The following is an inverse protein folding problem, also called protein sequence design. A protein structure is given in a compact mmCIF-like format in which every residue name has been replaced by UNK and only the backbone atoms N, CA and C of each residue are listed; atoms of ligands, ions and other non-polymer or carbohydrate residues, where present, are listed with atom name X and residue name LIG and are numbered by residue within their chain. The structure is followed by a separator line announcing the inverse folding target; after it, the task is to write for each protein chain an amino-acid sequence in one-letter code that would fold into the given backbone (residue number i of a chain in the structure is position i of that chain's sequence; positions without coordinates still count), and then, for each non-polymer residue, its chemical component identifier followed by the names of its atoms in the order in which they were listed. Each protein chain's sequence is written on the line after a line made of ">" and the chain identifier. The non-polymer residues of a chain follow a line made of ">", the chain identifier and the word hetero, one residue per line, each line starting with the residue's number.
data_IF_061620165435
#
_entry.id   IF_061620165435
#
_cell.length_a   1.000
_cell.length_b   1.000
_cell.length_c   1.000
_cell.angle_alpha   90.00
_cell.angle_beta   90.00
_cell.angle_gamma   90.00
#
_symmetry.space_group_name_H-M   'P 1'
#
loop_
_entity.id
_entity.type
_entity.pdbx_description
1 polymer ?
#
# COMPACT_ATOMS: atom_id res chain seq x y z
N UNK A 1 5.91 5.87 13.22
CA UNK A 1 6.52 6.62 11.26
C UNK A 1 7.92 6.95 11.57
N UNK A 2 8.85 6.44 9.91
CA UNK A 2 10.04 6.49 10.06
C UNK A 2 10.60 7.84 8.91
N UNK A 3 11.70 8.09 9.53
CA UNK A 3 12.05 9.27 8.21
C UNK A 3 13.35 9.38 8.27
N UNK A 4 13.81 9.54 7.11
CA UNK A 4 15.67 9.18 6.65
C UNK A 4 15.89 10.63 7.15
N UNK A 5 17.17 11.49 6.60
CA UNK A 5 17.67 12.86 7.30
C UNK A 5 17.30 13.55 6.18
N UNK A 6 16.22 13.29 5.77
CA UNK A 6 14.91 14.14 5.20
C UNK A 6 14.39 15.76 5.89
N UNK A 7 13.46 16.69 5.35
CA UNK A 7 12.94 17.61 6.34
C UNK A 7 11.45 17.02 6.36
N UNK A 8 11.39 16.56 7.65
CA UNK A 8 10.02 16.28 8.18
C UNK A 8 9.11 17.26 8.35
N UNK A 9 8.38 17.86 7.41
CA UNK A 9 7.05 18.97 7.76
C UNK A 9 5.87 18.44 8.31
N UNK A 10 5.40 19.21 8.64
CA UNK A 10 3.62 19.76 9.39
C UNK A 10 3.27 20.78 9.09
N UNK A 11 1.91 20.51 8.76
CA UNK A 11 1.08 21.51 8.28
C UNK A 11 -0.24 21.90 9.11
N UNK A 12 -0.82 22.72 9.49
CA UNK A 12 -2.03 23.13 9.91
C UNK A 12 -2.72 23.72 8.82
N UNK A 13 -3.91 22.73 8.33
CA UNK A 13 -4.29 23.66 7.55
C UNK A 13 -5.86 24.72 7.41
N UNK A 14 -6.62 25.20 6.75
CA UNK A 14 -7.48 26.18 6.79
C UNK A 14 -9.03 25.65 8.12
N UNK A 15 -8.77 24.47 7.48
CA UNK A 15 -10.08 23.80 7.86
C UNK A 15 -9.65 22.98 9.68
N UNK A 16 -8.73 23.57 10.12
CA UNK A 16 -8.17 22.84 11.54
C UNK A 16 -7.74 21.66 11.35
N UNK A 17 -7.41 21.11 10.52
CA UNK A 17 -6.85 19.98 10.79
C UNK A 17 -5.23 19.77 10.17
N UNK A 18 -4.32 18.65 10.11
CA UNK A 18 -3.02 18.98 10.07
C UNK A 18 -2.34 17.74 9.18
N UNK A 19 -2.08 18.06 8.40
CA UNK A 19 -0.85 17.30 7.20
C UNK A 19 0.61 17.37 8.11
N UNK A 20 0.93 15.86 7.60
CA UNK A 20 2.33 15.33 7.94
C UNK A 20 3.24 14.99 6.67
N UNK A 21 3.79 16.00 6.44
CA UNK A 21 4.93 14.60 5.53
C UNK A 21 6.25 14.57 5.70
N UNK A 22 6.52 13.07 5.18
CA UNK A 22 7.90 11.90 5.55
C UNK A 22 8.15 11.01 4.75
N UNK A 23 8.91 10.26 4.73
CA UNK A 23 8.87 9.22 3.77
C UNK A 23 9.40 7.80 3.78
N UNK A 24 8.41 7.61 4.74
CA UNK A 24 8.67 6.38 5.60
C UNK A 24 9.43 5.23 5.38
N UNK A 25 10.75 5.59 5.97
CA UNK A 25 11.98 4.94 5.67
C UNK A 25 12.92 5.33 6.57
N UNK A 26 13.40 4.55 7.51
CA UNK A 26 14.14 4.42 8.72
C UNK A 26 15.97 4.74 8.53
N UNK A 27 16.12 5.01 7.87
CA UNK A 27 17.45 5.22 6.93
C UNK A 27 18.35 6.40 8.07
N UNK A 28 19.85 6.64 7.70
CA UNK A 28 20.51 7.74 8.79
C UNK A 28 20.75 8.52 7.99
N UNK A 29 21.24 8.33 6.44
CA UNK A 29 21.46 8.88 5.32
C UNK A 29 20.59 10.03 4.60
N UNK A 30 21.35 10.11 3.45
CA UNK A 30 20.39 11.24 2.32
C UNK A 30 19.63 10.18 1.31
N UNK A 31 19.43 9.23 1.76
CA UNK A 31 18.82 7.87 0.37
C UNK A 31 17.50 7.55 1.08
N UNK A 32 16.40 7.38 0.47
CA UNK A 32 14.87 6.16 0.92
C UNK A 32 13.99 7.83 0.65
N UNK A 33 14.17 8.38 0.02
CA UNK A 33 13.04 9.99 -0.21
C UNK A 33 12.61 9.80 -1.06
N UNK A 34 12.10 8.36 -2.10
CA UNK A 34 11.13 7.91 -2.70
C UNK A 34 10.09 7.11 -2.57
N UNK A 35 8.88 6.81 -2.22
CA UNK A 35 8.60 8.10 -2.60
C UNK A 35 8.31 8.43 -1.36
N UNK A 36 7.61 10.04 -1.49
CA UNK A 36 7.22 10.90 -0.13
C UNK A 36 5.44 10.54 0.39
N UNK A 37 5.61 10.43 1.50
CA UNK A 37 4.59 9.97 2.29
C UNK A 37 3.86 11.44 3.22
N UNK A 38 2.63 11.35 3.35
CA UNK A 38 1.65 12.03 4.20
C UNK A 38 0.71 11.17 4.92
N UNK A 39 0.44 11.96 6.18
CA UNK A 39 -0.12 11.77 7.25
C UNK A 39 -0.88 12.74 7.45
N UNK A 40 -2.75 12.50 7.39
CA UNK A 40 -3.73 12.92 8.03
C UNK A 40 -3.59 12.90 9.68
N UNK A 41 -3.89 14.40 10.15
CA UNK A 41 -4.07 14.56 11.75
C UNK A 41 -5.67 15.34 11.90
N UNK A 42 -5.77 14.74 13.07
CA UNK A 42 -7.06 15.67 13.66
C UNK A 42 -6.88 15.85 15.24
N UNK A 43 -7.22 16.49 15.93
CA UNK A 43 -6.93 17.07 17.20
C UNK A 43 -8.64 16.64 18.18
N UNK A 44 -7.92 15.64 19.16
CA UNK A 44 -8.72 15.27 20.14
C UNK A 44 -8.03 15.55 20.97
N UNK A 45 -8.85 16.27 22.10
CA UNK A 45 -8.47 16.49 23.44
C UNK A 45 -7.01 16.59 23.66
N UNK A 46 -6.64 17.74 23.11
CA UNK A 46 -5.23 18.75 22.64
C UNK A 46 -4.20 17.19 22.58
N UNK A 47 -4.57 16.84 21.61
CA UNK A 47 -3.59 15.68 21.28
C UNK A 47 -3.85 15.84 19.48
N UNK A 48 -2.88 15.89 19.08
CA UNK A 48 -2.73 15.06 17.33
C UNK A 48 -3.03 13.75 17.59
N UNK A 49 -3.94 13.29 16.41
CA UNK A 49 -4.29 11.70 16.20
C UNK A 49 -4.06 11.59 14.76
N UNK A 50 -3.18 10.79 14.11
CA UNK A 50 -2.54 10.75 12.86
C UNK A 50 -3.02 9.55 12.65
N UNK A 51 -3.38 9.87 11.17
CA UNK A 51 -4.05 8.46 9.65
C UNK A 51 -2.53 7.54 9.58
N UNK A 52 -2.85 6.28 9.46
CA UNK A 52 -2.16 5.82 8.28
C UNK A 52 -1.48 6.48 7.47
N UNK A 53 -0.56 6.48 6.94
CA UNK A 53 -0.20 7.18 5.66
C UNK A 53 -0.34 6.78 4.36
N UNK A 54 0.18 7.93 3.57
CA UNK A 54 -0.63 7.48 1.97
C UNK A 54 0.98 8.53 1.10
N UNK A 55 1.10 7.42 -0.31
CA UNK A 55 1.96 8.09 -0.95
C UNK A 55 1.07 9.22 -1.59
N UNK A 56 1.85 10.29 -1.31
CA UNK A 56 1.94 11.49 -2.13
C UNK A 56 2.28 12.11 -3.01
N UNK A 57 3.71 12.13 -3.32
CA UNK A 57 4.20 11.87 -4.64
C UNK A 57 5.80 10.90 -4.63
N UNK A 58 5.62 10.40 -5.61
CA UNK A 58 7.09 9.86 -5.96
C UNK A 58 7.58 10.26 -7.42
N UNK A 59 8.55 9.90 -7.62
CA UNK A 59 9.22 10.22 -8.87
C UNK A 59 9.74 8.60 -9.96
N UNK A 60 9.23 9.12 -11.30
CA UNK A 60 8.97 7.25 -11.74
C UNK A 60 10.41 6.61 -12.31
N UNK A 61 11.40 7.66 -11.55
CA UNK A 61 13.00 6.72 -12.06
C UNK A 61 13.23 6.63 -10.52
N UNK A 62 13.20 4.82 -10.68
CA UNK A 62 13.56 3.77 -9.35
C UNK A 62 15.28 3.99 -9.75
N UNK A 63 15.42 4.40 -8.48
CA UNK A 63 17.00 4.90 -7.53
C UNK A 63 16.89 5.56 -6.88
N UNK A 64 17.65 5.52 -5.70
CA UNK A 64 17.86 6.45 -4.33
C UNK A 64 19.45 6.99 -5.20
N UNK A 65 20.07 7.52 -5.94
CA UNK A 65 21.51 7.64 -6.35
C UNK A 65 21.68 8.89 -5.44
N UNK A 66 23.07 9.39 -4.99
CA UNK A 66 23.27 10.68 -4.09
C UNK A 66 23.98 11.25 -5.22
N UNK A 67 23.55 12.16 -5.81
CA UNK A 67 24.24 13.13 -6.48
C UNK A 67 23.02 14.08 -6.96
N UNK A 68 23.59 15.23 -8.27
CA UNK A 68 22.58 15.98 -8.88
C UNK A 68 21.09 15.00 -10.05
N UNK A 69 21.67 13.88 -10.06
CA UNK A 69 21.56 13.08 -11.13
C UNK A 69 20.37 12.13 -10.39
N UNK A 70 20.14 11.93 -8.88
CA UNK A 70 19.62 11.53 -8.33
C UNK A 70 18.05 11.88 -7.36
N UNK A 71 17.08 11.00 -7.29
CA UNK A 71 15.55 11.25 -6.73
C UNK A 71 15.95 11.33 -5.05
N UNK A 72 15.48 12.66 -4.92
CA UNK A 72 15.58 12.92 -3.40
C UNK A 72 15.27 14.30 -2.81
N UNK A 73 13.22 13.97 -3.58
CA UNK A 73 12.66 15.11 -2.91
C UNK A 73 12.38 14.96 -0.91
N UNK A 74 12.55 16.77 -1.20
CA UNK A 74 12.50 17.34 0.36
C UNK A 74 12.50 19.31 0.17
N UNK A 75 12.34 19.22 1.54
CA UNK A 75 12.06 20.67 1.82
C UNK A 75 10.39 20.97 1.25
N UNK A 76 9.40 20.11 1.88
CA UNK A 76 8.19 20.51 1.29
C UNK A 76 7.37 22.02 1.53
N UNK A 77 6.77 22.47 1.24
CA UNK A 77 5.61 23.81 1.65
C UNK A 77 4.46 23.03 1.09
N UNK A 78 3.63 23.65 1.67
CA UNK A 78 2.15 23.44 1.29
C UNK A 78 1.40 24.79 1.32
N UNK A 79 0.98 24.85 -0.14
CA UNK A 79 -0.26 26.34 -0.52
C UNK A 79 -1.50 26.23 -0.44
N UNK A 80 -2.28 26.50 0.06
CA UNK A 80 -3.58 26.51 0.34
C UNK A 80 -3.99 27.63 -0.53
N UNK A 81 -5.51 27.54 -1.53
CA UNK A 81 -6.18 28.80 -2.29
C UNK A 81 -7.04 27.98 -2.23
N UNK A 82 -8.15 28.81 -2.25
CA UNK A 82 -9.97 28.79 -3.12
C UNK A 82 -10.29 27.01 -2.86
N UNK A 83 -10.05 26.88 -1.93
CA UNK A 83 -10.37 24.95 -1.64
C UNK A 83 -9.30 24.15 -2.08
N UNK A 84 -8.09 24.72 -2.98
CA UNK A 84 -7.55 23.84 -3.75
C UNK A 84 -5.60 23.74 -2.66
N UNK A 85 -5.23 22.81 -2.89
CA UNK A 85 -3.95 22.07 -2.27
C UNK A 85 -2.79 21.87 -2.96
N UNK A 86 -1.52 22.90 -3.47
CA UNK A 86 -0.28 22.49 -4.02
C UNK A 86 0.82 21.93 -2.38
N UNK A 87 1.56 20.79 -2.83
CA UNK A 87 2.54 20.92 -2.49
C UNK A 87 3.90 21.38 -3.21
N UNK A 88 4.70 22.07 -3.06
CA UNK A 88 6.07 22.08 -3.61
C UNK A 88 7.40 21.51 -3.11
N UNK A 89 7.81 21.14 -3.44
CA UNK A 89 9.39 20.21 -3.00
C UNK A 89 10.71 20.68 -4.25
N UNK A 90 11.87 20.62 -3.27
CA UNK A 90 13.12 20.20 -4.14
C UNK A 90 13.70 18.83 -3.80
N UNK A 91 14.50 18.68 -4.96
CA UNK A 91 15.66 17.80 -5.27
C UNK A 91 17.30 18.17 -5.30
N UNK A 92 17.13 19.19 -4.48
CA UNK A 92 18.54 20.11 -4.85
C UNK A 92 18.83 21.10 -5.79
N UNK A 93 18.21 21.24 -7.18
CA UNK A 93 18.67 21.81 -8.08
C UNK A 93 17.60 21.67 -8.85
N UNK A 94 16.68 21.15 -8.64
CA UNK A 94 14.87 21.36 -9.13
C UNK A 94 13.61 21.59 -8.07
N UNK A 95 13.01 22.70 -8.32
CA UNK A 95 12.16 22.88 -7.14
C UNK A 95 10.90 22.75 -7.94
N UNK A 96 9.75 22.06 -7.25
CA UNK A 96 8.40 21.81 -8.21
C UNK A 96 7.41 22.04 -7.53
N UNK A 97 6.38 22.61 -7.87
CA UNK A 97 5.13 22.61 -7.39
C UNK A 97 4.03 21.52 -7.56
N UNK A 98 3.17 20.64 -6.97
CA UNK A 98 2.46 19.39 -7.64
C UNK A 98 0.73 19.94 -7.32
N UNK A 99 0.08 20.17 -8.11
CA UNK A 99 -1.48 20.25 -7.47
C UNK A 99 -2.38 18.75 -6.96
N UNK A 100 -2.76 19.22 -5.55
CA UNK A 100 -3.24 17.75 -5.06
C UNK A 100 -4.30 17.58 -5.24
N UNK A 101 -5.11 16.51 -4.97
CA UNK A 101 -6.20 16.28 -5.47
C UNK A 101 -6.69 16.33 -3.98
N UNK A 102 -7.50 17.54 -3.49
CA UNK A 102 -8.54 17.83 -2.35
C UNK A 102 -9.07 16.21 -1.27
N UNK A 103 -9.79 15.89 -2.32
CA UNK A 103 -10.07 14.40 -1.83
C UNK A 103 -9.17 13.57 -1.57
N UNK A 104 -7.69 13.61 -1.45
CA UNK A 104 -6.72 12.61 -0.83
C UNK A 104 -6.15 13.33 0.57
N UNK A 105 -6.95 14.44 0.83
CA UNK A 105 -6.63 14.81 2.03
C UNK A 105 -7.66 14.43 3.27
N UNK A 106 -9.01 14.94 2.37
CA UNK A 106 -10.34 14.30 2.79
C UNK A 106 -10.20 13.10 3.14
N UNK A 107 -9.88 11.88 2.25
CA UNK A 107 -9.66 10.73 2.95
C UNK A 107 -8.99 10.43 3.58
N UNK A 108 -7.11 10.99 3.97
CA UNK A 108 -6.64 10.44 5.21
C UNK A 108 -7.03 10.70 6.01
N UNK A 109 -7.92 12.34 6.55
CA UNK A 109 -8.79 12.98 7.54
C UNK A 109 -9.90 11.94 7.70
N UNK A 110 -10.45 11.38 6.91
CA UNK A 110 -11.63 10.39 7.52
C UNK A 110 -11.32 9.10 7.90
N UNK A 111 -9.97 8.42 8.07
CA UNK A 111 -9.79 7.30 8.39
C UNK A 111 -10.06 7.06 10.09
N UNK A 112 -10.23 7.96 10.55
CA UNK A 112 -10.54 8.35 12.16
C UNK A 112 -12.11 7.63 12.65
N UNK A 113 -13.05 7.89 11.62
CA UNK A 113 -14.46 7.75 11.35
C UNK A 113 -15.03 6.48 10.14
N UNK A 114 -14.29 6.21 8.83
CA UNK A 114 -14.88 5.64 7.82
C UNK A 114 -14.41 4.37 8.08
N UNK A 115 -15.79 3.60 7.70
CA UNK A 115 -15.99 2.06 8.38
C UNK A 115 -16.92 1.39 7.02
N UNK A 116 -16.67 1.80 6.15
CA UNK A 116 -17.05 0.77 4.57
C UNK A 116 -16.65 0.35 3.49
N UNK A 117 -17.05 -0.30 3.22
CA UNK A 117 -16.19 -1.62 2.22
C UNK A 117 -16.37 -0.24 1.07
N UNK A 118 -14.95 -0.24 0.08
CA UNK A 118 -14.87 0.15 -1.11
C UNK A 118 -15.13 -0.83 -2.13
N UNK A 119 -15.86 0.34 -2.89
CA UNK A 119 -16.59 -0.77 -4.08
C UNK A 119 -16.43 -0.19 -5.78
N UNK A 120 -15.73 0.87 -5.50
CA UNK A 120 -14.82 1.29 -7.01
C UNK A 120 -13.83 0.32 -7.14
N UNK A 121 -13.78 -0.35 -8.09
CA UNK A 121 -12.63 -1.48 -8.21
C UNK A 121 -12.95 -2.70 -8.09
N UNK A 122 -14.07 -2.71 -7.22
CA UNK A 122 -14.00 -4.20 -6.33
C UNK A 122 -14.77 -5.15 -8.03
N UNK A 123 -14.13 -6.15 -7.66
CA UNK A 123 -13.98 -6.95 -9.08
C UNK A 123 -14.13 -8.71 -8.48
N UNK A 124 -14.19 -9.00 -7.34
CA UNK A 124 -13.94 -10.07 -6.87
C UNK A 124 -14.64 -9.46 -5.31
N UNK A 125 -15.59 -10.69 -5.07
CA UNK A 125 -15.80 -10.39 -3.48
C UNK A 125 -16.63 -11.49 -3.37
N UNK A 126 -15.58 -12.79 -2.18
CA UNK A 126 -15.89 -14.49 -1.96
C UNK A 126 -15.93 -14.49 -0.98
N UNK A 127 -17.11 -14.68 -0.23
CA UNK A 127 -16.91 -15.46 1.34
C UNK A 127 -16.45 -16.75 1.29
N UNK A 128 -16.90 -17.07 2.62
CA UNK A 128 -16.41 -18.90 2.89
C UNK A 128 -17.35 -19.88 2.00
N UNK A 129 -18.57 -19.51 1.98
CA UNK A 129 -19.41 -20.20 1.12
C UNK A 129 -19.58 -20.29 0.05
N UNK A 130 -18.73 -19.67 -1.12
CA UNK A 130 -18.52 -19.43 -2.00
C UNK A 130 -17.21 -20.99 -2.49
N UNK A 131 -17.34 -21.23 -3.74
CA UNK A 131 -16.92 -22.37 -4.37
C UNK A 131 -15.61 -22.37 -4.23
N UNK A 132 -14.63 -22.99 -2.81
CA UNK A 132 -13.18 -22.15 -2.71
C UNK A 132 -11.78 -22.75 -3.81
N UNK A 133 -12.12 -23.57 -5.05
CA UNK A 133 -11.57 -24.21 -5.87
C UNK A 133 -12.16 -23.72 -7.66
N UNK A 134 -13.34 -22.73 -7.75
CA UNK A 134 -13.83 -22.54 -9.20
C UNK A 134 -13.94 -21.14 -9.03
N UNK A 135 -13.57 -20.37 -8.55
CA UNK A 135 -13.91 -18.61 -7.82
C UNK A 135 -12.84 -18.19 -9.95
N UNK A 136 -13.78 -17.75 -10.92
CA UNK A 136 -13.27 -16.60 -11.72
C UNK A 136 -12.47 -16.07 -10.93
N UNK A 137 -10.96 -15.80 -11.56
CA UNK A 137 -10.26 -14.72 -11.32
C UNK A 137 -10.92 -13.65 -12.20
N UNK A 138 -10.81 -12.35 -11.67
CA UNK A 138 -10.63 -11.08 -12.57
C UNK A 138 -9.44 -11.08 -13.38
N UNK A 139 -9.41 -10.42 -14.51
CA UNK A 139 -8.49 -9.55 -14.85
C UNK A 139 -7.70 -8.32 -14.42
N UNK A 140 -6.81 -8.46 -14.07
CA UNK A 140 -5.64 -7.52 -13.48
C UNK A 140 -5.34 -7.00 -14.56
N UNK A 141 -5.08 -5.11 -14.42
CA UNK A 141 -4.38 -4.11 -15.05
C UNK A 141 -3.05 -4.98 -15.41
N UNK A 142 -2.26 -4.34 -16.40
CA UNK A 142 -1.02 -4.48 -16.71
C UNK A 142 -0.33 -3.35 -16.31
N UNK A 143 0.74 -4.18 -15.44
CA UNK A 143 1.44 -3.24 -14.67
C UNK A 143 2.52 -2.14 -15.53
N UNK A 144 2.74 -2.54 -16.37
CA UNK A 144 3.82 -1.79 -17.03
C UNK A 144 2.78 -0.16 -17.45
N UNK A 145 1.56 -0.59 -17.75
CA UNK A 145 0.98 0.59 -18.18
C UNK A 145 0.26 1.17 -17.08
N UNK A 146 1.09 1.61 -15.92
CA UNK A 146 0.68 2.20 -14.37
C UNK A 146 -0.81 1.22 -14.01
N UNK A 147 -1.02 0.41 -14.71
CA UNK A 147 -1.75 -0.79 -13.90
C UNK A 147 -1.33 -1.44 -12.29
N UNK A 148 -2.91 -1.05 -11.56
CA UNK A 148 -2.38 -1.59 -10.00
C UNK A 148 -3.45 -2.48 -9.79
N UNK A 149 -3.16 -3.24 -8.77
CA UNK A 149 -4.62 -4.00 -8.15
C UNK A 149 -4.15 -3.91 -6.50
N UNK A 150 -5.44 -4.75 -5.75
CA UNK A 150 -5.34 -5.29 -4.26
C UNK A 150 -6.18 -6.18 -4.15
N UNK A 151 -5.58 -6.91 -3.30
CA UNK A 151 -5.93 -8.34 -3.11
C UNK A 151 -6.25 -8.41 -1.31
N UNK A 152 -7.42 -7.77 -0.67
CA UNK A 152 -7.95 -8.24 0.59
C UNK A 152 -8.59 -9.37 1.20
N UNK A 153 -8.00 -9.99 2.36
CA UNK A 153 -8.21 -11.22 3.05
C UNK A 153 -8.60 -11.10 3.85
N UNK A 154 -9.91 -11.42 4.17
CA UNK A 154 -9.93 -12.11 6.19
C UNK A 154 -9.37 -13.38 6.14
N UNK A 155 -8.80 -13.37 7.09
CA UNK A 155 -8.47 -14.73 7.61
C UNK A 155 -8.43 -15.27 8.91
N UNK A 156 -8.29 -16.70 9.55
CA UNK A 156 -8.55 -17.28 10.60
C UNK A 156 -7.86 -18.07 10.47
N UNK A 157 -6.71 -18.21 11.38
CA UNK A 157 -5.58 -19.07 11.30
C UNK A 157 -4.46 -19.34 9.85
N UNK A 158 -3.86 -19.37 10.17
CA UNK A 158 -2.95 -20.05 8.82
C UNK A 158 -1.15 -20.83 9.07
N UNK A 159 -0.98 -21.61 8.13
CA UNK A 159 -0.14 -22.06 8.89
C UNK A 159 1.46 -21.90 7.42
N UNK A 160 2.59 -21.42 8.15
CA UNK A 160 3.73 -21.61 7.92
C UNK A 160 3.67 -22.23 5.84
N UNK A 161 3.69 -21.51 4.79
CA UNK A 161 4.21 -22.33 3.68
C UNK A 161 2.86 -22.82 3.00
N UNK A 162 1.62 -21.88 4.02
CA UNK A 162 0.25 -22.00 3.29
C UNK A 162 -0.47 -21.53 2.40
N UNK A 163 -0.47 -21.44 0.99
CA UNK A 163 -1.29 -20.67 -0.08
C UNK A 163 -2.68 -20.13 0.64
N UNK A 164 -2.32 -19.10 0.64
CA UNK A 164 -3.82 -18.30 1.20
C UNK A 164 -4.71 -17.95 0.14
N UNK A 165 -4.07 -17.38 -0.77
CA UNK A 165 -4.88 -16.96 -2.37
C UNK A 165 -3.34 -17.45 -3.33
N UNK A 166 -4.52 -18.28 -4.45
CA UNK A 166 -3.58 -18.54 -5.36
C UNK A 166 -4.18 -18.50 -7.12
N UNK A 167 -3.81 -17.92 -7.86
CA UNK A 167 -3.90 -17.37 -9.17
C UNK A 167 -2.99 -17.76 -10.14
N UNK A 168 -2.13 -18.89 -9.86
CA UNK A 168 -0.72 -19.25 -10.28
C UNK A 168 -0.94 -19.92 -11.68
N UNK A 169 -0.70 -20.05 -12.75
CA UNK A 169 -1.15 -21.26 -13.77
C UNK A 169 0.03 -22.23 -13.67
N UNK A 170 -0.05 -22.93 -14.51
CA UNK A 170 1.32 -24.39 -14.78
C UNK A 170 2.12 -23.60 -14.62
N UNK A 171 2.65 -22.89 -15.42
CA UNK A 171 4.09 -22.12 -15.84
C UNK A 171 4.56 -21.38 -14.57
N UNK A 172 3.48 -21.23 -13.36
CA UNK A 172 3.89 -20.12 -12.33
C UNK A 172 3.69 -18.40 -12.88
N UNK A 173 3.05 -18.46 -13.63
CA UNK A 173 3.08 -16.74 -14.09
C UNK A 173 1.35 -16.63 -13.11
N UNK A 174 1.17 -15.06 -12.74
CA UNK A 174 -0.29 -15.40 -12.03
C UNK A 174 0.42 -14.53 -10.70
N UNK A 175 -0.79 -14.64 -9.68
CA UNK A 175 -0.32 -13.54 -8.69
C UNK A 175 -0.21 -14.70 -6.90
N UNK A 176 -0.27 -14.68 -6.07
CA UNK A 176 -0.29 -15.83 -5.09
C UNK A 176 0.23 -15.15 -3.50
N UNK A 177 -0.71 -14.87 -2.58
CA UNK A 177 -0.45 -14.56 -1.19
C UNK A 177 -0.17 -15.91 -0.38
N UNK A 178 0.86 -15.67 -0.18
CA UNK A 178 1.52 -17.23 1.03
C UNK A 178 2.06 -16.69 2.53
N UNK A 179 1.16 -17.37 3.52
CA UNK A 179 1.72 -17.59 4.96
C UNK A 179 3.09 -17.90 5.10
N UNK A 180 4.22 -17.22 5.14
CA UNK A 180 5.37 -17.77 5.45
C UNK A 180 6.20 -17.88 7.01
N UNK A 181 7.19 -18.86 6.77
CA UNK A 181 7.75 -19.33 8.32
C UNK A 181 7.53 -18.10 9.32
N UNK A 182 7.87 -16.83 9.08
CA UNK A 182 7.95 -15.56 9.93
C UNK A 182 6.87 -15.13 10.20
N UNK A 183 5.74 -15.90 9.92
CA UNK A 183 4.29 -15.38 10.41
C UNK A 183 3.89 -13.77 9.65
N UNK A 184 4.51 -13.81 8.65
CA UNK A 184 4.38 -13.01 7.43
C UNK A 184 3.47 -13.38 6.26
N UNK A 185 2.66 -12.25 5.11
CA UNK A 185 2.58 -13.07 4.18
C UNK A 185 2.97 -12.04 3.23
N UNK A 186 3.55 -13.41 2.02
CA UNK A 186 4.20 -12.76 0.85
C UNK A 186 3.57 -12.58 -0.10
N UNK A 187 3.25 -11.73 -0.84
CA UNK A 187 2.80 -11.63 -2.10
C UNK A 187 4.38 -11.96 -3.29
N UNK A 188 3.55 -12.70 -3.96
CA UNK A 188 4.51 -13.41 -5.24
C UNK A 188 3.37 -13.28 -6.29
N UNK A 189 4.17 -12.72 -7.50
CA UNK A 189 3.32 -12.47 -8.51
C UNK A 189 4.90 -12.47 -9.49
N UNK A 190 4.59 -13.00 -10.93
CA UNK A 190 5.18 -13.41 -11.85
C UNK A 190 4.53 -12.80 -13.26
N UNK A 191 5.20 -12.38 -14.69
CA UNK A 191 4.20 -12.17 -15.88
C UNK A 191 4.73 -13.56 -16.55
N UNK A 192 5.54 -14.43 -16.19
CA UNK A 192 6.70 -15.23 -16.88
C UNK A 192 7.92 -15.65 -17.15
N UNK A 193 8.24 -14.20 -17.93
CA UNK A 193 9.57 -13.94 -17.73
C UNK A 193 10.35 -12.85 -16.55
N UNK A 194 9.40 -12.18 -15.81
CA UNK A 194 10.07 -11.66 -14.72
C UNK A 194 9.19 -12.22 -13.60
N UNK A 195 9.77 -12.05 -12.27
CA UNK A 195 9.07 -11.72 -10.93
C UNK A 195 9.05 -11.02 -10.21
N UNK A 196 8.25 -10.79 -9.17
CA UNK A 196 8.71 -10.04 -8.01
C UNK A 196 7.93 -10.31 -6.89
N UNK A 197 8.43 -10.19 -5.55
CA UNK A 197 7.64 -10.89 -4.10
C UNK A 197 8.10 -9.37 -3.37
N UNK A 198 7.02 -9.83 -2.51
CA UNK A 198 7.65 -8.71 -1.12
C UNK A 198 6.40 -9.49 0.05
N UNK A 199 6.93 -8.97 1.28
CA UNK A 199 6.43 -9.65 2.71
C UNK A 199 5.73 -8.72 3.60
N UNK A 200 4.51 -8.58 4.35
CA UNK A 200 4.22 -8.02 5.50
C UNK A 200 5.54 -7.39 6.26
N UNK A 201 4.84 -7.07 7.23
CA UNK A 201 5.92 -6.88 8.35
C UNK A 201 6.07 -8.53 9.31
N UNK A 202 7.13 -8.85 10.07
CA UNK A 202 6.72 -10.50 10.46
C UNK A 202 5.63 -10.58 11.39
N UNK A 203 5.45 -11.63 11.91
CA UNK A 203 4.19 -12.39 12.98
C UNK A 203 3.20 -11.40 13.67
N UNK A 204 3.07 -10.80 11.94
CA UNK A 204 1.26 -10.41 11.82
C UNK A 204 0.51 -11.38 12.12
N UNK A 205 0.61 -12.45 11.65
CA UNK A 205 -0.17 -13.73 12.01
C UNK A 205 -0.22 -14.54 12.67
N UNK A 206 0.85 -14.31 14.00
CA UNK A 206 0.84 -14.97 15.08
C UNK A 206 -0.44 -14.76 16.29
N UNK A 207 -0.80 -13.84 16.45
CA UNK A 207 -2.33 -13.26 17.50
C UNK A 207 -3.20 -14.66 16.73
N UNK A 208 -4.09 -15.23 17.87
CA UNK A 208 -4.77 -15.98 17.89
C UNK A 208 -6.47 -14.85 17.23
N UNK A 209 -6.95 -15.56 16.49
CA UNK A 209 -8.17 -14.86 16.08
C UNK A 209 -8.13 -14.14 14.14
N UNK A 210 -8.79 -13.69 14.23
CA UNK A 210 -9.53 -13.10 12.54
C UNK A 210 -8.22 -11.78 12.46
N UNK A 211 -7.67 -11.68 11.44
CA UNK A 211 -6.61 -11.01 10.59
C UNK A 211 -7.46 -9.83 9.66
N UNK A 212 -7.48 -8.84 9.16
CA UNK A 212 -7.40 -8.63 7.90
C UNK A 212 -6.23 -8.15 6.95
N UNK A 213 -6.01 -8.45 5.85
CA UNK A 213 -4.99 -8.33 5.09
C UNK A 213 -4.97 -7.92 3.74
N UNK A 214 -4.64 -6.37 3.23
CA UNK A 214 -4.71 -6.06 1.96
C UNK A 214 -3.35 -5.93 1.61
N UNK A 215 -3.00 -6.85 0.21
CA UNK A 215 -1.85 -6.38 -0.35
C UNK A 215 -1.54 -5.58 -1.54
N UNK A 216 -1.89 -4.19 -2.11
CA UNK A 216 -2.03 -3.08 -2.90
C UNK A 216 -0.19 -3.38 -3.76
N UNK A 217 -0.61 -3.43 -4.99
CA UNK A 217 0.19 -3.31 -6.02
C UNK A 217 0.31 -2.23 -6.86
N UNK A 218 1.06 -1.24 -6.82
CA UNK A 218 0.67 -0.21 -7.80
C UNK A 218 1.41 0.49 -8.95
N UNK A 219 1.43 0.03 -9.85
CA UNK A 219 1.93 0.47 -10.93
C UNK A 219 2.39 1.28 -10.80
N UNK A 220 1.89 2.82 -10.56
CA UNK A 220 2.46 4.17 -10.51
C UNK A 220 4.07 4.04 -10.19
N UNK A 221 4.22 4.06 -8.61
CA UNK A 221 5.29 4.32 -8.29
C UNK A 221 6.23 2.73 -8.13
N UNK A 222 5.55 2.02 -8.62
CA UNK A 222 5.96 0.28 -8.61
C UNK A 222 6.23 -0.15 -7.47
N UNK A 223 5.03 0.11 -6.31
CA UNK A 223 5.61 -0.24 -5.35
C UNK A 223 4.43 -1.67 -4.53
N UNK A 224 4.66 -2.34 -4.19
CA UNK A 224 4.08 -3.66 -3.43
C UNK A 224 3.82 -3.21 -1.49
N UNK A 225 2.42 -2.84 -0.92
CA UNK A 225 2.27 -2.51 0.35
C UNK A 225 1.61 -3.57 1.21
N UNK A 226 1.47 -3.67 2.22
CA UNK A 226 0.41 -4.10 2.85
C UNK A 226 0.22 -3.77 4.12
N UNK A 227 -1.67 -3.84 3.92
CA UNK A 227 -2.36 -2.88 5.68
C UNK A 227 -2.41 -4.29 6.15
N UNK A 228 -2.25 -4.51 7.48
CA UNK A 228 -2.92 -5.96 7.96
C UNK A 228 -3.25 -4.67 9.42
N UNK A 229 -4.76 -5.29 9.43
CA UNK A 229 -5.31 -5.11 10.84
C UNK A 229 -5.68 -3.81 10.85
N UNK A 230 -5.69 -2.26 9.87
CA UNK A 230 -5.57 -1.29 9.67
C UNK A 230 -4.78 -0.72 10.14
N UNK A 231 -3.06 -1.40 9.79
CA UNK A 231 -1.97 -0.99 10.28
C UNK A 231 -1.19 -0.55 8.68
N UNK A 232 -0.27 0.10 8.00
CA UNK A 232 0.61 0.03 7.47
C UNK A 232 1.66 -0.50 7.51
N UNK A 233 1.93 -1.94 7.22
CA UNK A 233 3.45 -2.37 7.29
C UNK A 233 4.80 -1.90 6.91
N UNK A 234 5.11 -0.96 7.77
CA UNK A 234 6.36 -0.19 7.64
C UNK A 234 7.35 -0.31 7.92
N UNK A 235 8.00 -2.15 7.87
CA UNK A 235 8.83 -2.77 8.50
C UNK A 235 9.20 -3.11 9.80
N UNK A 236 8.60 -2.56 10.91
CA UNK A 236 8.65 -3.05 12.14
C UNK A 236 10.29 -2.60 13.21
N UNK A 237 10.57 -3.60 13.33
CA UNK A 237 12.07 -2.97 14.12
C UNK A 237 12.87 -4.02 13.07
N UNK A 238 12.51 -4.64 12.06
CA UNK A 238 13.10 -6.05 11.27
C UNK A 238 13.80 -5.01 10.27
N UNK A 239 13.28 -4.35 9.41
CA UNK A 239 13.69 -3.53 8.33
C UNK A 239 13.27 -1.92 8.23
N UNK A 240 13.78 -1.41 7.13
CA UNK A 240 13.91 0.23 7.22
C UNK A 240 13.10 0.65 6.78
N UNK A 241 12.36 -0.01 6.31
CA UNK A 241 11.02 0.44 5.32
C UNK A 241 9.98 -0.81 5.09
N UNK A 242 8.44 -0.60 5.27
CA UNK A 242 7.91 -1.97 4.88
C UNK A 242 6.77 -2.01 3.66
N UNK A 243 7.46 -1.02 2.56
CA UNK A 243 7.13 -1.24 0.99
C UNK A 243 8.28 -1.96 -0.07
N UNK A 244 8.02 -2.67 -1.02
CA UNK A 244 8.94 -3.51 -1.63
C UNK A 244 8.52 -2.74 -3.48
N UNK A 245 9.60 -2.37 -4.09
CA UNK A 245 9.73 -2.18 -5.30
C UNK A 245 9.35 -3.32 -6.37
N UNK A 246 8.90 -3.51 -7.55
CA UNK A 246 8.83 -4.09 -8.32
C UNK A 246 9.42 -3.84 -10.08
N UNK A 247 10.15 -4.55 -10.28
CA UNK A 247 10.78 -4.62 -11.57
C UNK A 247 9.81 -3.60 -12.86
N UNK A 248 10.70 -2.91 -13.41
CA UNK A 248 9.43 -1.79 -14.79
C UNK A 248 9.25 -2.56 -15.67
N UNK A 249 9.74 -3.52 -15.81
CA UNK A 249 9.80 -4.41 -16.82
C UNK A 249 8.15 -5.64 -16.65
N UNK A 250 7.72 -6.16 -15.25
CA UNK A 250 6.86 -6.62 -14.98
C UNK A 250 6.15 -6.43 -15.73
N UNK A 251 4.80 -7.26 -16.07
CA UNK A 251 3.43 -6.40 -16.45
C UNK A 251 2.53 -7.31 -16.61
N UNK A 252 2.21 -8.10 -17.04
CA UNK A 252 0.74 -8.88 -17.19
C UNK A 252 0.87 -10.38 -16.04
N UNK A 253 0.56 -9.98 -15.24
CA UNK A 253 0.72 -11.17 -14.49
C UNK A 253 -0.54 -11.76 -14.01
N UNK A 254 -1.24 -11.81 -15.11
CA UNK A 254 -2.56 -13.12 -15.26
C UNK A 254 -2.63 -14.43 -15.59
N UNK A 255 -2.54 -15.03 -14.36
CA UNK A 255 -2.15 -16.56 -14.36
C UNK A 255 -3.48 -17.61 -15.20
N UNK A 256 -3.69 -18.29 -13.81
CA UNK A 256 -5.19 -19.03 -13.99
C UNK A 256 -5.98 -18.54 -14.49
N UNK A 257 -7.34 -18.77 -14.91
CA UNK A 257 -8.99 -18.05 -15.07
C UNK A 257 -9.77 -18.34 -13.79
N UNK A 258 -9.18 -19.11 -12.59
CA UNK A 258 -9.78 -19.47 -11.55
C UNK A 258 -8.86 -19.04 -10.56
N UNK A 259 -9.08 -18.81 -9.42
CA UNK A 259 -8.22 -18.65 -7.70
C UNK A 259 -8.54 -19.78 -6.87
N UNK A 260 -7.80 -20.31 -6.37
CA UNK A 260 -7.51 -21.60 -5.43
C UNK A 260 -7.32 -20.76 -3.95
N UNK A 261 -8.35 -21.29 -2.97
CA UNK A 261 -8.44 -20.32 -1.54
C UNK A 261 -8.38 -21.03 -0.59
N UNK A 262 -7.06 -21.29 0.21
CA UNK A 262 -7.21 -21.58 1.65
C UNK A 262 -8.13 -21.94 2.47
N UNK A 263 -8.81 -22.38 3.39
CA UNK A 263 -9.84 -23.28 4.21
C UNK A 263 -10.19 -21.96 5.46
N UNK A 264 -8.47 -21.60 5.41
CA UNK A 264 -8.04 -20.53 6.54
C UNK A 264 -8.95 -18.78 6.23
N UNK A 265 -9.23 -18.38 4.21
CA UNK A 265 -9.97 -17.65 3.58
C UNK A 265 -11.01 -17.62 4.00
N UNK A 266 -11.87 -16.54 5.02
CA UNK A 266 -12.96 -16.45 5.60
C UNK A 266 -13.47 -15.52 4.13
N UNK A 267 -12.99 -14.33 3.99
CA UNK A 267 -13.40 -13.59 2.70
C UNK A 267 -12.16 -13.03 1.87
N UNK A 268 -12.12 -13.12 0.20
CA UNK A 268 -11.44 -12.29 -0.49
C UNK A 268 -12.30 -11.28 -1.48
N UNK A 269 -11.72 -10.61 -1.69
CA UNK A 269 -11.84 -9.23 -2.28
C UNK A 269 -10.29 -8.81 -3.70
N UNK A 270 -11.03 -8.63 -4.66
CA UNK A 270 -9.61 -8.37 -5.58
C UNK A 270 -10.50 -7.10 -5.70
N UNK A 271 -9.61 -5.83 -6.18
CA UNK A 271 -9.44 -5.11 -7.07
C UNK A 271 -8.75 -4.77 -8.20
N UNK A 272 -9.58 -4.46 -9.15
CA UNK A 272 -8.92 -4.20 -10.46
C UNK A 272 -8.07 -2.95 -10.33
N UNK A 273 -8.01 -2.34 -9.26
CA UNK A 273 -6.89 -1.08 -8.94
C UNK A 273 -6.07 -0.95 -7.74
N UNK A 274 -4.74 -0.26 -7.56
CA UNK A 274 -4.80 -0.36 -6.26
C UNK A 274 -5.66 0.73 -5.34
N UNK A 275 -5.92 -0.01 -3.98
CA UNK A 275 -6.40 0.71 -2.95
C UNK A 275 -5.37 1.62 -2.33
N UNK A 276 -5.80 2.35 -1.56
CA UNK A 276 -5.39 3.78 -1.23
C UNK A 276 -5.15 3.14 0.53
N UNK A 277 -4.16 3.44 1.21
CA UNK A 277 -4.15 3.01 2.26
C UNK A 277 -5.35 3.26 3.38
N UNK A 278 -6.07 4.38 2.72
CA UNK A 278 -7.33 5.03 3.86
C UNK A 278 -8.52 3.59 3.23
N UNK A 279 -8.44 3.55 1.98
CA UNK A 279 -9.50 2.41 2.42
C UNK A 279 -9.15 1.40 2.44
N UNK A 280 -7.98 0.30 2.40
CA UNK A 280 -8.03 -0.65 3.47
C UNK A 280 -8.07 -0.60 4.77
N UNK A 281 -7.88 0.80 5.21
CA UNK A 281 -8.09 0.86 6.93
C UNK A 281 -9.94 0.90 6.99
N UNK A 282 -10.47 1.47 6.31
CA UNK A 282 -11.89 1.67 6.32
C UNK A 282 -12.40 0.08 5.78
N UNK A 283 -12.00 -0.63 4.82
CA UNK A 283 -12.32 -2.05 4.58
C UNK A 283 -12.23 -2.77 6.29
N UNK A 284 -11.18 -2.46 6.36
CA UNK A 284 -11.04 -3.28 7.89
C UNK A 284 -11.80 -3.03 8.97
N UNK A 285 -12.24 -1.60 9.61
CA UNK A 285 -12.73 -1.57 10.18
C UNK A 285 -14.68 -1.80 9.95
N UNK A 286 -14.94 -1.68 9.04
CA UNK A 286 -16.19 -1.78 8.35
C UNK A 286 -16.67 -3.47 8.55
N UNK A 287 -15.21 -4.38 9.13
CA UNK A 287 -15.38 -5.87 9.52
C UNK A 287 -16.00 -6.69 8.30
N UNK A 288 -15.99 -7.57 8.63
CA UNK A 288 -15.94 -9.31 7.65
C UNK A 288 -16.97 -9.56 6.34
#
# INVERSE_FOLDING_TARGET
>A
MKNPRACPRIWKTKNGKYLFWFHNHSGKDFLGRNPAWISGGIEVDGHIHWSQPEILLYDPQCGDAVGKDGVRMSYPDLIEQDGRYWVSETQKSVARIHEIDAALFDTVWAQHTKKNITRQGLALDVGPNDARGHVAMPRLPDLRKLGGFSIGLWIEGAKAGEGLFDARDADGKGVALVCIESGAVELRMSDGPTDARWASDADVLTADGLHHIVATVDGGPKLITFVVDGALCDGGEQRQFGWGRFPAELGDVNGAATVKRATAVKRARVYGRYLLTSEAVANFRAGL
#
